data_IF_199999552090
#
_entry.id   IF_199999552090
#
_cell.length_a   1.000
_cell.length_b   1.000
_cell.length_c   1.000
_cell.angle_alpha   90.00
_cell.angle_beta   90.00
_cell.angle_gamma   90.00
#
_symmetry.space_group_name_H-M   'P 1'
#
loop_
_entity.id
_entity.type
_entity.pdbx_description
1 polymer ?
#
# COMPACT_ATOMS: atom_id res chain seq x y z
N UNK A 1 -7.65 -1.22 -26.17
CA UNK A 1 -7.04 -1.10 -24.95
C UNK A 1 -6.42 0.35 -25.37
N UNK A 2 -6.46 1.21 -24.20
CA UNK A 2 -6.22 2.48 -24.14
C UNK A 2 -5.46 2.38 -23.05
N UNK A 3 -4.13 2.27 -23.09
CA UNK A 3 -3.17 2.14 -21.73
C UNK A 3 -2.64 3.47 -21.67
N UNK A 4 -2.72 4.25 -20.67
CA UNK A 4 -2.34 5.47 -20.05
C UNK A 4 -0.74 5.18 -20.25
N UNK A 5 0.01 6.08 -20.18
CA UNK A 5 1.45 5.87 -19.85
C UNK A 5 1.39 6.12 -18.53
N UNK A 6 1.13 7.00 -17.47
CA UNK A 6 1.12 6.69 -16.22
C UNK A 6 -0.10 6.86 -15.57
N UNK A 7 0.37 6.29 -14.14
CA UNK A 7 -1.06 5.66 -13.38
C UNK A 7 -0.41 5.89 -12.18
N UNK A 8 -1.02 6.67 -11.23
CA UNK A 8 -0.89 7.23 -9.77
C UNK A 8 -2.43 6.78 -8.82
N UNK A 9 -1.79 5.91 -7.80
CA UNK A 9 -2.94 5.54 -6.97
C UNK A 9 -2.48 5.67 -5.99
N UNK A 10 -3.51 6.53 -5.11
CA UNK A 10 -3.67 7.01 -3.89
C UNK A 10 -4.40 6.28 -3.21
N UNK A 11 -4.09 6.05 -1.41
CA UNK A 11 -4.97 5.94 -0.72
C UNK A 11 -4.56 5.51 0.73
N UNK A 12 -5.94 6.05 1.48
CA UNK A 12 -5.52 5.49 3.12
C UNK A 12 -5.18 3.74 2.89
N UNK A 13 -4.09 4.08 4.11
CA UNK A 13 -3.49 2.93 4.88
C UNK A 13 -4.28 1.81 4.45
N UNK A 14 -5.43 1.25 5.10
CA UNK A 14 -6.10 -0.10 5.37
C UNK A 14 -6.39 -0.63 3.68
N UNK A 15 -6.63 0.40 2.60
CA UNK A 15 -7.07 0.31 0.90
C UNK A 15 -5.33 0.00 0.38
N UNK A 16 -4.57 0.51 0.82
CA UNK A 16 -3.26 -0.33 0.35
C UNK A 16 -2.67 -1.44 0.72
N UNK A 17 -3.25 -1.46 1.99
CA UNK A 17 -2.65 -2.87 2.67
C UNK A 17 -3.59 -4.02 1.95
N UNK A 18 -5.05 -3.69 1.50
CA UNK A 18 -5.79 -4.79 0.61
C UNK A 18 -5.27 -5.50 -0.83
N UNK A 19 -4.83 -3.61 -1.59
CA UNK A 19 -4.25 -4.04 -2.58
C UNK A 19 -2.76 -4.97 -2.73
N UNK A 20 -1.83 -3.94 -1.45
CA UNK A 20 -0.89 -5.11 -1.12
C UNK A 20 -0.75 -6.31 -1.48
N UNK A 21 -1.92 -6.76 -0.39
CA UNK A 21 -2.30 -8.19 -0.39
C UNK A 21 -3.26 -9.08 -1.43
N UNK A 22 -3.37 -8.24 -2.82
CA UNK A 22 -3.65 -8.59 -3.96
C UNK A 22 -5.26 -8.35 -4.35
N UNK A 23 -6.15 -7.62 -3.46
CA UNK A 23 -7.23 -7.05 -3.59
C UNK A 23 -7.45 -6.13 -4.58
N UNK A 24 -8.02 -5.82 -5.79
CA UNK A 24 -8.35 -4.83 -6.70
C UNK A 24 -9.79 -4.17 -6.05
N UNK A 25 -10.60 -5.27 -5.60
CA UNK A 25 -11.96 -4.17 -4.53
C UNK A 25 -11.23 -4.09 -3.65
N UNK A 26 -10.87 -3.12 -3.30
CA UNK A 26 -10.52 -2.66 -2.00
C UNK A 26 -11.86 -1.85 -1.09
N UNK A 27 -12.87 -2.32 -1.37
CA UNK A 27 -14.25 -2.28 -0.17
C UNK A 27 -14.15 -2.92 0.78
N UNK A 28 -14.43 -2.44 2.25
CA UNK A 28 -14.08 -2.91 3.04
C UNK A 28 -16.08 -4.12 3.37
N UNK A 29 -16.68 -4.29 2.57
CA UNK A 29 -17.50 -5.22 2.38
C UNK A 29 -17.07 -6.47 1.49
N UNK A 30 -16.21 -6.64 0.97
CA UNK A 30 -15.43 -6.88 -0.67
C UNK A 30 -14.02 -7.88 -0.09
N UNK A 31 -13.08 -7.02 0.52
CA UNK A 31 -11.71 -7.60 0.86
C UNK A 31 -11.51 -7.31 2.35
N UNK A 32 -11.46 -8.38 3.16
CA UNK A 32 -10.88 -7.99 4.68
C UNK A 32 -9.26 -8.03 4.32
N UNK A 33 -8.68 -7.93 5.83
CA UNK A 33 -7.22 -7.23 5.59
C UNK A 33 -6.79 -8.88 6.32
N UNK A 34 -5.61 -9.72 5.74
CA UNK A 34 -5.20 -10.38 6.76
C UNK A 34 -4.10 -9.57 7.70
N UNK A 35 -4.70 -9.90 8.69
CA UNK A 35 -3.60 -8.79 9.80
C UNK A 35 -1.80 -10.09 10.53
N UNK A 36 -2.02 -11.39 9.85
CA UNK A 36 -1.17 -12.16 10.09
C UNK A 36 -0.13 -12.06 8.95
N UNK A 37 -0.21 -11.63 7.93
CA UNK A 37 0.42 -11.40 6.42
C UNK A 37 0.64 -9.69 6.55
N UNK A 38 -0.01 -8.80 7.14
CA UNK A 38 0.31 -7.32 7.47
C UNK A 38 1.65 -7.59 8.89
N UNK A 39 0.90 -8.32 10.48
CA UNK A 39 2.32 -8.51 10.80
C UNK A 39 3.42 -9.23 10.37
N UNK A 40 3.43 -10.22 9.50
CA UNK A 40 4.81 -10.07 9.21
C UNK A 40 6.06 -9.09 8.45
N UNK A 41 4.91 -8.31 7.64
CA UNK A 41 5.44 -6.92 7.13
C UNK A 41 5.68 -5.75 8.24
N UNK A 42 5.22 -6.11 9.26
CA UNK A 42 5.78 -4.81 10.38
C UNK A 42 6.69 -5.61 11.25
N UNK A 43 6.94 -6.86 11.41
CA UNK A 43 7.90 -7.09 12.18
C UNK A 43 9.46 -7.16 11.87
N UNK A 44 9.16 -6.67 10.26
CA UNK A 44 10.33 -6.39 10.00
C UNK A 44 11.31 -5.18 10.13
N UNK A 45 10.13 -4.31 10.89
CA UNK A 45 10.25 -3.05 11.45
C UNK A 45 10.14 -2.79 12.77
N UNK A 46 10.63 -3.97 13.28
CA UNK A 46 10.55 -3.92 14.66
C UNK A 46 8.90 -4.02 16.06
N UNK A 47 8.21 -3.34 14.70
CA UNK A 47 7.36 -3.81 15.19
C UNK A 47 6.73 -4.68 16.31
N UNK A 48 5.62 -5.23 17.30
CA UNK A 48 5.42 -6.80 17.63
C UNK A 48 4.08 -7.60 16.70
N UNK A 49 4.79 -8.65 16.16
CA UNK A 49 3.81 -9.38 15.44
C UNK A 49 2.74 -9.92 15.96
N UNK A 50 2.24 -9.96 17.79
CA UNK A 50 1.39 -10.80 18.03
C UNK A 50 0.43 -9.58 18.23
N UNK A 51 0.90 -8.39 18.67
CA UNK A 51 0.07 -7.04 19.16
C UNK A 51 -0.76 -6.64 17.66
N UNK A 52 0.26 -6.84 16.31
CA UNK A 52 -0.49 -6.68 14.84
C UNK A 52 -1.40 -7.36 14.70
N UNK A 53 -1.39 -9.03 14.70
CA UNK A 53 -2.04 -9.63 14.58
C UNK A 53 -3.26 -9.51 15.22
N UNK A 54 -3.56 -9.44 16.52
CA UNK A 54 -5.01 -9.49 17.20
C UNK A 54 -5.31 -8.02 17.43
N UNK A 55 -4.54 -7.06 16.32
CA UNK A 55 -5.43 -5.67 16.25
C UNK A 55 -7.33 -5.65 15.25
N UNK A 56 -7.71 -4.94 15.79
CA UNK A 56 -9.21 -5.21 15.40
C UNK A 56 -9.56 -4.16 13.64
N UNK A 57 -8.59 -3.21 13.64
CA UNK A 57 -8.30 -2.35 12.58
C UNK A 57 -6.71 -2.08 11.90
N UNK A 58 -7.12 -1.69 10.81
CA UNK A 58 -5.48 -1.04 10.05
C UNK A 58 -5.06 -0.04 10.65
N UNK A 59 -6.36 0.58 11.31
CA UNK A 59 -5.72 2.17 11.69
C UNK A 59 -4.97 2.23 13.40
N UNK A 60 -5.26 0.88 14.32
CA UNK A 60 -4.86 0.66 14.65
C UNK A 60 -3.61 0.24 14.98
N UNK A 61 -3.12 -0.72 13.73
CA UNK A 61 -1.98 -1.36 13.47
C UNK A 61 -1.04 0.35 13.02
N UNK A 62 -1.68 1.25 12.55
CA UNK A 62 -0.89 2.31 11.76
C UNK A 62 -0.48 3.44 13.02
N UNK A 63 -1.28 3.19 14.35
CA UNK A 63 -1.34 4.02 15.65
C UNK A 63 -0.46 3.44 16.55
N UNK A 64 -0.40 1.93 16.47
CA UNK A 64 1.15 0.85 17.23
C UNK A 64 2.38 1.59 16.94
N UNK A 65 2.27 1.67 15.69
CA UNK A 65 4.08 2.29 15.11
C UNK A 65 4.00 3.17 15.56
N UNK A 66 5.72 3.75 15.99
CA UNK A 66 6.12 5.23 15.95
C UNK A 66 6.09 5.41 14.51
N UNK A 67 6.84 6.91 14.07
CA UNK A 67 6.92 7.55 13.25
C UNK A 67 7.92 6.98 12.05
N UNK A 68 8.72 6.50 12.16
CA UNK A 68 9.96 5.71 11.40
C UNK A 68 9.27 4.43 11.32
N UNK A 69 9.26 3.42 11.98
CA UNK A 69 7.95 2.45 11.92
C UNK A 69 6.32 2.50 10.56
N UNK A 70 6.35 3.41 11.15
CA UNK A 70 4.86 3.77 10.41
C UNK A 70 5.18 4.08 8.48
N UNK A 71 6.16 4.85 8.73
CA UNK A 71 7.12 5.41 7.32
C UNK A 71 7.47 4.09 6.44
N UNK A 72 8.13 3.33 6.95
CA UNK A 72 9.20 2.23 6.56
C UNK A 72 7.61 1.66 6.33
N UNK A 73 7.19 0.92 7.22
CA UNK A 73 5.53 0.13 7.08
C UNK A 73 4.89 0.51 5.78
N UNK A 74 4.81 1.85 5.82
CA UNK A 74 3.98 2.22 4.57
C UNK A 74 4.54 2.02 3.48
N UNK A 75 6.07 2.56 2.95
CA UNK A 75 6.16 1.70 1.79
C UNK A 75 6.72 0.45 1.89
N UNK A 76 6.60 -0.27 2.50
CA UNK A 76 6.71 -1.73 2.17
C UNK A 76 5.16 -2.17 1.49
N UNK A 77 4.10 -1.40 2.20
CA UNK A 77 2.42 -1.74 1.52
C UNK A 77 2.52 -1.15 0.11
N UNK A 78 3.44 0.12 0.51
CA UNK A 78 3.42 0.88 -1.20
C UNK A 78 3.52 0.28 -2.54
N UNK A 79 5.11 -0.34 -1.98
CA UNK A 79 5.42 -1.38 -3.01
C UNK A 79 5.05 -2.71 -3.45
N UNK A 80 4.50 -3.03 -2.25
CA UNK A 80 3.28 -4.64 -2.20
C UNK A 80 1.75 -4.29 -3.11
N UNK A 81 1.87 -3.02 -3.19
CA UNK A 81 0.58 -2.70 -3.81
C UNK A 81 0.35 -2.66 -5.38
N UNK A 82 1.44 -2.00 -5.68
CA UNK A 82 2.49 -1.24 -6.92
C UNK A 82 2.58 -2.34 -7.18
N UNK A 83 3.15 -3.38 -7.03
CA UNK A 83 3.50 -4.99 -7.72
C UNK A 83 1.87 -6.00 -8.18
N UNK A 84 0.79 -5.50 -6.84
CA UNK A 84 -0.44 -6.19 -7.60
C UNK A 84 -0.96 -5.42 -8.55
N UNK A 85 -0.96 -4.33 -8.39
CA UNK A 85 -1.32 -3.18 -9.50
C UNK A 85 -0.50 -3.40 -10.94
N UNK A 86 0.72 -3.97 -10.77
CA UNK A 86 1.34 -3.98 -12.14
C UNK A 86 1.22 -5.54 -12.41
N UNK A 87 0.78 -6.62 -11.83
CA UNK A 87 0.43 -7.61 -12.11
C UNK A 87 -0.85 -7.86 -13.12
N UNK A 88 -1.76 -6.79 -12.33
CA UNK A 88 -2.71 -6.64 -13.12
C UNK A 88 -3.00 -6.08 -14.52
N UNK A 89 -2.41 -5.17 -14.71
CA UNK A 89 -1.63 -4.29 -16.04
C UNK A 89 -1.36 -5.36 -17.11
N UNK A 90 -0.98 -6.33 -16.57
CA UNK A 90 -0.41 -7.76 -17.68
C UNK A 90 0.89 -7.17 -18.58
N UNK A 91 1.80 -6.23 -18.17
CA UNK A 91 2.95 -5.42 -18.79
C UNK A 91 2.57 -4.23 -19.73
N UNK A 92 1.22 -3.75 -19.71
CA UNK A 92 0.74 -2.29 -20.11
C UNK A 92 2.25 -1.45 -19.53
N UNK A 93 2.78 -0.93 -20.92
CA UNK A 93 3.90 0.21 -20.67
C UNK A 93 3.41 0.93 -19.86
N UNK A 94 2.74 0.81 -19.04
CA UNK A 94 2.32 2.15 -17.66
C UNK A 94 3.48 2.38 -16.44
N UNK A 95 3.85 3.48 -16.51
CA UNK A 95 4.53 3.40 -15.38
C UNK A 95 3.27 3.70 -13.60
N UNK A 96 3.44 3.00 -12.63
CA UNK A 96 2.41 3.03 -11.78
C UNK A 96 3.77 3.68 -10.57
N UNK A 97 2.61 4.88 -9.67
CA UNK A 97 2.98 4.82 -8.62
C UNK A 97 2.15 4.52 -7.74
N UNK A 98 2.25 4.41 -6.11
CA UNK A 98 1.23 3.95 -5.22
C UNK A 98 1.88 4.98 -4.48
N UNK A 99 1.09 5.54 -3.60
CA UNK A 99 1.50 6.24 -2.36
C UNK A 99 -0.08 6.19 -1.13
N UNK A 100 0.59 5.83 -0.03
CA UNK A 100 -0.32 5.87 1.19
C UNK A 100 -0.03 7.14 1.90
N UNK A 101 -1.85 7.57 2.12
CA UNK A 101 -1.91 8.69 3.05
C UNK A 101 -2.22 8.54 4.21
N UNK A 102 -2.13 9.52 4.86
CA UNK A 102 -2.40 9.33 6.87
C UNK A 102 -3.82 9.71 6.86
N UNK A 103 -4.94 9.47 7.70
CA UNK A 103 -5.74 10.31 8.07
C UNK A 103 -5.89 11.37 8.22
N UNK A 104 -5.34 12.37 8.55
CA UNK A 104 -4.45 13.37 8.50
C UNK A 104 -4.27 14.29 7.29
N UNK A 105 -3.85 13.43 5.50
CA UNK A 105 -3.56 13.85 4.89
C UNK A 105 -1.92 13.91 4.52
N UNK A 106 -1.21 13.17 5.63
CA UNK A 106 0.33 13.10 5.63
C UNK A 106 0.57 12.11 4.58
N UNK A 107 1.90 12.38 3.86
CA UNK A 107 2.51 11.04 3.00
C UNK A 107 3.00 10.34 3.99
N UNK A 108 2.99 9.00 4.47
CA UNK A 108 3.29 8.13 4.63
C UNK A 108 4.09 6.89 4.17
N UNK A 109 3.78 6.96 2.79
CA UNK A 109 4.86 6.44 1.86
C UNK A 109 4.42 6.27 0.77
N UNK A 110 5.51 5.87 -0.24
CA UNK A 110 5.79 5.52 -1.70
C UNK A 110 6.60 4.81 -2.10
N UNK A 111 5.93 3.96 -3.30
CA UNK A 111 6.59 3.35 -4.10
C UNK A 111 6.53 3.51 -5.98
N UNK A 112 7.51 3.54 -6.58
CA UNK A 112 7.74 3.54 -7.85
C UNK A 112 7.77 5.13 -8.12
N UNK A 113 7.74 5.12 -9.66
CA UNK A 113 7.84 6.31 -10.02
C UNK A 113 7.07 6.37 -11.60
N UNK A 114 6.60 8.19 -12.02
CA UNK A 114 6.02 8.18 -13.31
C UNK A 114 7.16 8.49 -14.03
N UNK A 115 7.09 7.87 -15.17
CA UNK A 115 7.90 8.32 -16.73
C UNK A 115 7.41 9.91 -16.64
N UNK A 116 8.64 10.23 -16.60
CA UNK A 116 9.19 11.62 -17.37
C UNK A 116 8.29 11.89 -18.60
N UNK A 117 7.32 12.66 -19.02
CA UNK A 117 6.62 12.77 -20.31
C UNK A 117 7.45 13.31 -21.42
N UNK A 118 8.15 12.14 -22.16
CA UNK A 118 8.89 12.58 -23.00
C UNK A 118 8.45 12.99 -24.27
N UNK A 119 7.65 14.32 -24.14
CA UNK A 119 7.42 15.39 -25.81
C UNK A 119 5.89 15.82 -25.71
N UNK A 120 6.01 17.12 -25.67
CA UNK A 120 4.86 17.78 -26.43
C UNK A 120 5.77 18.25 -27.11
#
# INVERSE_FOLDING_TARGET
QHPVPNLSILGGFGKMVKLAQGAIDLHSARSQVDFASLAEVAARHGMDAQQVTAANSVLEVSQMADDLQRGALASDIAAAARQTAMTHLRGAPTSVEVVVIGRDGSLLGRAGSLGSEVGR
#
